data_IF_978987403412
#
_entry.id   IF_978987403412
#
_cell.length_a   1.000
_cell.length_b   1.000
_cell.length_c   1.000
_cell.angle_alpha   90.00
_cell.angle_beta   90.00
_cell.angle_gamma   90.00
#
_symmetry.space_group_name_H-M   'P 1'
#
loop_
_entity.id
_entity.type
_entity.pdbx_description
1 polymer ?
#
# COMPACT_ATOMS: atom_id res chain seq x y z
N UNK A 1 -2.70 -8.58 -22.80
CA UNK A 1 -3.21 -8.94 -21.61
C UNK A 1 -3.40 -8.18 -20.90
N UNK A 2 -4.64 -8.19 -19.60
CA UNK A 2 -4.57 -6.71 -19.22
C UNK A 2 -3.88 -7.20 -17.54
N UNK A 3 -3.31 -6.28 -17.30
CA UNK A 3 -2.36 -6.00 -16.14
C UNK A 3 -3.61 -6.46 -14.97
N UNK A 4 -3.34 -7.42 -13.31
CA UNK A 4 -4.04 -7.53 -12.43
C UNK A 4 -3.63 -6.06 -11.90
N UNK A 5 -4.04 -5.63 -10.66
CA UNK A 5 -4.31 -4.48 -9.95
C UNK A 5 -4.62 -5.21 -8.54
N UNK A 6 -3.75 -4.70 -7.64
CA UNK A 6 -3.46 -5.26 -6.05
C UNK A 6 -3.38 -3.84 -5.28
N UNK A 7 -4.38 -3.73 -4.85
CA UNK A 7 -4.76 -2.43 -3.38
C UNK A 7 -4.76 -3.30 -2.11
N UNK A 8 -3.82 -2.48 -1.70
CA UNK A 8 -3.72 -2.50 -0.15
C UNK A 8 -3.91 -1.53 0.19
N UNK A 9 -4.41 -1.74 1.84
CA UNK A 9 -4.92 -0.80 2.71
C UNK A 9 -4.57 -0.82 3.59
N UNK A 10 -3.99 0.34 4.43
CA UNK A 10 -3.51 0.09 5.88
C UNK A 10 -3.41 1.16 6.78
N UNK A 11 -3.74 1.52 8.10
CA UNK A 11 -3.77 2.99 8.17
C UNK A 11 -2.10 3.61 8.51
N UNK A 12 -0.85 2.53 8.82
CA UNK A 12 0.23 3.15 8.96
C UNK A 12 1.15 2.39 8.19
N UNK A 13 1.99 2.70 8.09
CA UNK A 13 3.70 1.23 8.08
C UNK A 13 4.53 1.71 9.54
N UNK A 14 3.86 2.06 10.47
CA UNK A 14 4.80 2.02 11.54
C UNK A 14 5.57 0.88 11.96
N UNK A 15 6.04 0.67 13.50
CA UNK A 15 7.15 -0.46 13.62
C UNK A 15 5.63 -1.27 14.32
N UNK A 16 5.82 -2.87 13.58
CA UNK A 16 4.31 -3.29 13.89
C UNK A 16 4.67 -4.82 13.07
N UNK A 17 3.55 -6.19 13.89
CA UNK A 17 3.74 -7.31 13.00
C UNK A 17 3.06 -7.31 11.24
N UNK A 18 1.83 -6.56 10.97
CA UNK A 18 0.75 -6.53 10.38
C UNK A 18 1.14 -5.42 9.43
N UNK A 19 1.68 -4.60 10.42
CA UNK A 19 2.55 -3.55 9.08
C UNK A 19 3.81 -3.82 8.74
N UNK A 20 4.73 -4.96 9.17
CA UNK A 20 5.34 -5.73 8.64
C UNK A 20 5.40 -6.32 7.29
N UNK A 21 4.60 -7.30 7.44
CA UNK A 21 3.43 -8.42 6.61
C UNK A 21 3.12 -7.54 5.60
N UNK A 22 2.00 -6.34 5.84
CA UNK A 22 2.08 -5.40 4.71
C UNK A 22 2.85 -4.63 3.62
N UNK A 23 4.41 -4.54 4.45
CA UNK A 23 4.93 -4.58 3.22
C UNK A 23 6.00 -5.61 2.51
N UNK A 24 5.77 -6.45 3.47
CA UNK A 24 6.01 -7.87 2.41
C UNK A 24 5.51 -8.03 1.51
N UNK A 25 4.46 -8.00 1.99
CA UNK A 25 3.63 -8.54 0.48
C UNK A 25 3.54 -7.23 -0.47
N UNK A 26 3.09 -6.23 0.07
CA UNK A 26 3.64 -5.02 -1.13
C UNK A 26 4.91 -5.24 -1.97
N UNK A 27 5.93 -5.54 -1.10
CA UNK A 27 7.30 -5.65 -2.18
C UNK A 27 7.18 -7.22 -2.89
N UNK A 28 6.66 -7.97 -2.47
CA UNK A 28 6.48 -9.19 -3.15
C UNK A 28 5.45 -9.33 -4.28
N UNK A 29 4.64 -8.06 -4.43
CA UNK A 29 3.52 -8.36 -5.80
C UNK A 29 4.17 -7.34 -6.63
N UNK A 30 4.76 -6.27 -6.17
CA UNK A 30 5.43 -5.77 -7.12
C UNK A 30 6.47 -6.07 -8.10
N UNK A 31 6.86 -7.26 -8.16
CA UNK A 31 8.09 -7.90 -8.39
C UNK A 31 7.02 -8.90 -9.54
N UNK A 32 6.17 -8.92 -8.88
CA UNK A 32 5.28 -9.98 -10.48
C UNK A 32 4.90 -9.26 -11.75
N UNK A 33 4.87 -10.21 -12.87
CA UNK A 33 4.65 -9.39 -14.06
C UNK A 33 3.72 -8.80 -14.28
N UNK A 34 2.95 -7.90 -15.00
CA UNK A 34 1.42 -7.54 -15.28
C UNK A 34 0.65 -7.38 -13.99
N UNK A 35 1.32 -6.87 -13.00
CA UNK A 35 0.81 -6.52 -11.59
C UNK A 35 0.94 -5.23 -10.82
N UNK A 36 -0.52 -4.54 -10.93
CA UNK A 36 -0.04 -2.87 -10.33
C UNK A 36 -0.63 -2.94 -9.18
N UNK A 37 0.44 -2.23 -8.35
CA UNK A 37 -0.01 -2.64 -7.00
C UNK A 37 0.33 -0.97 -6.36
N UNK A 38 -1.20 -0.93 -5.35
CA UNK A 38 -1.45 0.57 -4.33
C UNK A 38 -1.25 -0.07 -3.18
N UNK A 39 -0.36 1.28 -2.37
CA UNK A 39 -0.49 1.31 -1.08
C UNK A 39 -1.34 2.38 -0.60
N UNK A 40 -2.69 2.28 0.26
CA UNK A 40 -3.40 3.44 0.23
C UNK A 40 -2.63 3.17 2.10
N UNK A 41 -2.68 4.48 2.50
CA UNK A 41 -2.40 4.77 3.70
C UNK A 41 -3.55 5.80 4.56
N UNK A 42 -4.35 5.50 5.31
CA UNK A 42 -5.05 6.63 5.38
C UNK A 42 -5.36 6.66 7.00
N UNK A 43 -4.37 6.59 7.92
CA UNK A 43 -4.22 7.38 9.10
C UNK A 43 -4.00 8.64 9.35
N UNK A 44 -4.55 9.33 10.51
CA UNK A 44 -4.21 10.80 10.47
C UNK A 44 -3.46 11.18 10.25
N UNK A 45 -1.84 10.20 10.67
CA UNK A 45 -0.47 10.89 10.12
C UNK A 45 0.25 9.24 9.82
N UNK A 46 0.15 8.66 8.70
CA UNK A 46 0.72 7.99 7.91
C UNK A 46 2.35 8.21 7.96
N UNK A 47 2.77 7.29 9.02
CA UNK A 47 4.08 7.23 9.66
C UNK A 47 4.85 5.65 8.34
N UNK A 48 5.64 6.25 7.39
CA UNK A 48 6.15 5.18 6.19
C UNK A 48 7.81 4.53 7.26
N UNK A 49 7.42 3.75 7.96
CA UNK A 49 8.98 3.07 8.60
C UNK A 49 9.15 2.04 7.85
N UNK A 50 8.80 1.21 7.06
CA UNK A 50 9.20 0.34 6.19
C UNK A 50 9.50 0.67 5.00
N UNK A 51 10.23 0.53 3.93
CA UNK A 51 11.30 0.83 2.89
C UNK A 51 10.24 -0.19 1.65
N UNK A 52 9.77 0.15 1.11
CA UNK A 52 9.12 -0.35 -0.36
C UNK A 52 10.11 -0.07 -1.73
N UNK A 53 10.01 -0.72 -2.58
CA UNK A 53 10.70 -0.54 -3.59
C UNK A 53 9.91 0.53 -4.35
N UNK A 54 10.60 0.94 -5.53
CA UNK A 54 10.66 1.94 -6.51
C UNK A 54 9.08 1.86 -7.25
N UNK A 55 8.43 0.77 -7.54
CA UNK A 55 7.51 0.28 -8.29
C UNK A 55 6.65 0.46 -7.32
N UNK A 56 5.73 0.65 -6.09
CA UNK A 56 5.02 1.16 -5.35
C UNK A 56 4.08 2.45 -5.14
N UNK A 57 2.99 2.50 -5.99
CA UNK A 57 2.13 3.96 -5.97
C UNK A 57 1.84 3.77 -4.33
N UNK A 58 1.82 4.99 -3.69
CA UNK A 58 1.81 5.00 -2.45
C UNK A 58 -0.20 6.34 -2.70
N UNK A 59 -0.98 5.95 -1.91
CA UNK A 59 -2.03 6.93 -1.60
C UNK A 59 -1.97 7.37 -0.54
N UNK A 60 -2.27 8.44 0.02
CA UNK A 60 -2.16 8.96 1.21
C UNK A 60 -2.72 9.81 1.32
N UNK A 61 -4.24 8.95 2.24
CA UNK A 61 -5.45 10.00 2.11
C UNK A 61 -5.64 10.84 3.68
N UNK A 62 -6.09 12.13 3.73
CA UNK A 62 -5.65 12.46 5.09
C UNK A 62 -7.26 12.73 5.56
N UNK A 63 -8.48 12.47 4.45
CA UNK A 63 -9.94 12.34 5.23
C UNK A 63 -10.30 10.68 4.59
N UNK A 64 -11.45 10.46 5.21
CA UNK A 64 -12.76 9.10 5.09
C UNK A 64 -12.84 8.29 3.68
N UNK A 65 -11.84 7.07 4.36
CA UNK A 65 -11.71 5.97 2.79
C UNK A 65 -12.94 5.81 2.14
N UNK A 66 -14.31 6.56 2.36
CA UNK A 66 -15.02 6.53 1.42
C UNK A 66 -15.17 7.11 0.64
N UNK A 67 -14.29 8.18 0.24
CA UNK A 67 -13.95 8.95 -0.68
C UNK A 67 -13.12 8.30 -1.78
N UNK A 68 -12.47 7.50 -2.01
CA UNK A 68 -11.32 6.89 -2.91
C UNK A 68 -11.84 5.72 -3.18
N UNK A 69 -12.81 4.97 -2.71
CA UNK A 69 -13.24 3.44 -3.42
C UNK A 69 -14.84 3.59 -4.11
N UNK A 70 -15.03 5.11 -5.01
CA UNK A 70 -16.46 5.24 -5.78
C UNK A 70 -15.72 5.73 -6.55
#
# INVERSE_FOLDING_TARGET
>A
MKNKTICLVIPSLQAGGMERVMSELANYFVQKKQTDVHLVLYGKEPNIFYLTRKNLTFHRSCRNLSLILN
#
